data_IF_855174733942
#
_entry.id   IF_855174733942
#
_cell.length_a   1.000
_cell.length_b   1.000
_cell.length_c   1.000
_cell.angle_alpha   90.00
_cell.angle_beta   90.00
_cell.angle_gamma   90.00
#
_symmetry.space_group_name_H-M   'P 1'
#
loop_
_entity.id
_entity.type
_entity.pdbx_description
1 polymer ?
#
# COMPACT_ATOMS: atom_id res chain seq x y z
N UNK A 1 9.46 -12.67 21.85
CA UNK A 1 8.59 -11.57 21.46
C UNK A 1 7.31 -12.56 20.79
N UNK A 2 6.17 -11.83 21.51
CA UNK A 2 4.54 -12.32 20.82
C UNK A 2 4.62 -12.74 19.21
N UNK A 3 4.31 -13.66 18.32
CA UNK A 3 4.51 -13.88 17.32
C UNK A 3 3.42 -12.70 16.57
N UNK A 4 2.59 -12.49 17.22
CA UNK A 4 1.50 -11.26 16.34
C UNK A 4 2.71 -9.84 15.85
N UNK A 5 3.45 -9.44 16.62
CA UNK A 5 4.43 -8.28 16.55
C UNK A 5 5.63 -8.92 15.84
N UNK A 6 5.90 -9.81 15.67
CA UNK A 6 6.89 -9.97 14.58
C UNK A 6 6.51 -10.16 12.97
N UNK A 7 4.82 -11.05 12.78
CA UNK A 7 4.04 -10.77 11.65
C UNK A 7 3.91 -9.18 11.33
N UNK A 8 3.49 -8.14 12.46
CA UNK A 8 3.07 -6.29 11.60
C UNK A 8 4.49 -5.95 11.33
N UNK A 9 5.95 -6.70 12.20
CA UNK A 9 7.09 -5.70 11.63
C UNK A 9 8.01 -6.68 10.45
N UNK A 10 7.19 -7.59 9.95
CA UNK A 10 7.83 -8.07 8.51
C UNK A 10 6.72 -7.81 7.81
N UNK A 11 5.83 -6.56 8.05
CA UNK A 11 4.81 -6.56 6.87
C UNK A 11 3.51 -7.27 6.01
N UNK A 12 3.61 -8.14 6.95
CA UNK A 12 3.12 -9.27 6.10
C UNK A 12 1.43 -9.31 6.39
N UNK A 13 1.10 -8.00 7.02
CA UNK A 13 0.22 -7.70 7.07
C UNK A 13 -1.00 -7.25 5.38
N UNK A 14 0.21 -5.43 5.00
CA UNK A 14 0.30 -5.29 3.92
C UNK A 14 0.38 -6.40 2.92
N UNK A 15 1.28 -7.30 2.70
CA UNK A 15 1.52 -8.33 1.83
C UNK A 15 0.06 -9.09 1.27
N UNK A 16 -0.56 -9.52 2.31
CA UNK A 16 -1.95 -10.17 2.03
C UNK A 16 -2.85 -9.24 1.79
N UNK A 17 -2.75 -7.95 2.33
CA UNK A 17 -3.86 -7.48 2.11
C UNK A 17 -3.33 -6.23 0.51
N UNK A 18 -2.66 -6.45 -0.37
CA UNK A 18 -1.88 -6.35 -1.96
C UNK A 18 -2.68 -7.60 -3.02
N UNK A 19 -2.20 -8.56 -2.22
CA UNK A 19 -2.85 -9.79 -3.01
C UNK A 19 -4.33 -9.73 -2.60
N UNK A 20 -4.97 -9.49 -1.59
CA UNK A 20 -6.55 -9.67 -1.87
C UNK A 20 -7.38 -8.41 -2.51
N UNK A 21 -6.26 -7.27 -2.46
CA UNK A 21 -6.87 -6.39 -3.28
C UNK A 21 -6.73 -6.78 -4.74
N UNK A 22 -5.41 -7.41 -5.07
CA UNK A 22 -5.02 -7.50 -6.43
C UNK A 22 -6.15 -8.64 -6.91
N UNK A 23 -6.89 -9.36 -6.08
CA UNK A 23 -8.04 -10.14 -6.59
C UNK A 23 -8.91 -9.64 -6.81
N UNK A 24 -9.34 -8.59 -6.08
CA UNK A 24 -10.39 -7.93 -6.12
C UNK A 24 -10.50 -6.94 -8.03
N UNK A 25 -9.06 -6.28 -7.81
CA UNK A 25 -9.30 -6.06 -8.99
C UNK A 25 -9.30 -6.73 -10.18
N UNK A 26 -8.87 -8.03 -10.42
CA UNK A 26 -8.60 -8.64 -11.24
C UNK A 26 -10.38 -9.60 -11.53
N UNK A 27 -11.45 -9.50 -10.18
CA UNK A 27 -12.47 -9.86 -10.25
C UNK A 27 -13.11 -8.95 -10.97
N UNK A 28 -13.25 -7.63 -10.90
CA UNK A 28 -13.84 -6.35 -11.25
C UNK A 28 -13.47 -6.59 -12.90
N UNK A 29 -11.89 -6.82 -13.30
CA UNK A 29 -11.01 -6.31 -14.50
C UNK A 29 -11.82 -7.94 -15.21
N UNK A 30 -12.30 -8.61 -14.72
CA UNK A 30 -12.83 -10.02 -15.50
C UNK A 30 -11.42 -10.56 -16.40
N UNK A 31 -10.76 -10.35 -15.41
CA UNK A 31 -8.99 -11.43 -15.82
C UNK A 31 -8.98 -12.62 -14.71
N UNK A 32 -10.26 -13.36 -14.73
CA UNK A 32 -10.14 -14.89 -14.13
C UNK A 32 -10.33 -15.78 -14.87
N UNK A 33 -9.47 -16.68 -14.53
CA UNK A 33 -8.37 -17.23 -13.79
C UNK A 33 -7.30 -16.11 -13.86
N UNK A 34 -6.34 -15.79 -12.67
CA UNK A 34 -4.97 -15.44 -12.44
C UNK A 34 -4.08 -16.60 -12.74
N UNK A 35 -3.01 -16.58 -13.21
CA UNK A 35 -2.19 -17.28 -13.08
C UNK A 35 -1.62 -17.18 -11.41
N UNK A 36 -1.53 -18.31 -10.55
CA UNK A 36 -1.35 -18.36 -9.38
C UNK A 36 -0.04 -17.48 -9.11
N UNK A 37 1.04 -17.83 -9.70
CA UNK A 37 2.62 -16.95 -10.08
C UNK A 37 2.07 -15.73 -10.07
N UNK A 38 1.47 -15.20 -10.50
CA UNK A 38 1.04 -13.80 -10.24
C UNK A 38 0.77 -13.09 -8.93
N UNK A 39 -0.20 -13.79 -8.28
CA UNK A 39 -0.43 -13.35 -6.50
C UNK A 39 1.13 -14.32 -5.68
N UNK A 40 1.47 -15.24 -5.99
CA UNK A 40 2.98 -15.23 -5.12
C UNK A 40 3.91 -14.03 -5.39
N UNK A 41 4.27 -14.44 -6.71
CA UNK A 41 5.15 -12.63 -7.22
C UNK A 41 4.87 -11.23 -6.94
N UNK A 42 3.18 -10.94 -6.65
CA UNK A 42 3.22 -9.73 -5.90
C UNK A 42 3.59 -10.05 -4.60
N UNK A 43 2.95 -10.89 -3.82
CA UNK A 43 3.13 -10.95 -2.75
C UNK A 43 4.82 -11.14 -2.18
N UNK A 44 5.68 -11.52 -2.87
CA UNK A 44 7.42 -11.35 -2.85
C UNK A 44 7.54 -10.21 -3.07
N UNK A 45 7.24 -9.71 -4.22
CA UNK A 45 8.02 -7.95 -4.16
C UNK A 45 7.81 -7.29 -3.70
N UNK A 46 6.12 -7.50 -2.90
CA UNK A 46 5.45 -6.16 -2.34
C UNK A 46 6.64 -6.39 -1.02
N UNK A 47 6.61 -7.63 -0.11
CA UNK A 47 7.22 -7.76 0.61
C UNK A 47 8.85 -7.53 0.62
N UNK A 48 9.60 -7.78 -0.50
CA UNK A 48 11.24 -7.59 -0.79
C UNK A 48 11.11 -5.79 -0.75
N UNK A 49 10.20 -5.32 -1.15
CA UNK A 49 10.25 -3.55 -1.22
C UNK A 49 10.17 -3.11 -0.07
N UNK A 50 9.01 -3.35 0.82
CA UNK A 50 8.85 -2.96 2.56
C UNK A 50 10.35 -3.02 2.77
N UNK A 51 10.39 -4.66 2.79
CA UNK A 51 11.98 -4.69 3.92
C UNK A 51 13.13 -4.19 3.45
N UNK A 52 13.43 -3.88 2.00
CA UNK A 52 14.76 -3.29 1.17
C UNK A 52 14.66 -1.51 1.74
N UNK A 53 13.31 -0.87 1.77
CA UNK A 53 13.13 0.28 2.40
C UNK A 53 13.55 0.57 3.50
N UNK A 54 12.92 -0.49 4.41
CA UNK A 54 13.24 -0.10 6.06
C UNK A 54 14.74 -0.64 6.36
N UNK A 55 15.12 -1.44 5.61
CA UNK A 55 16.82 -1.91 5.79
C UNK A 55 17.72 -0.43 5.63
N UNK A 56 16.88 0.30 4.39
CA UNK A 56 17.46 1.48 3.97
C UNK A 56 17.29 2.56 4.99
N UNK A 57 16.44 3.05 5.42
CA UNK A 57 15.70 3.40 6.27
C UNK A 57 16.81 3.71 7.93
N UNK A 58 16.88 2.37 7.89
CA UNK A 58 17.47 2.00 9.69
C UNK A 58 19.02 2.33 9.15
N UNK A 59 19.43 2.12 8.25
CA UNK A 59 20.78 2.38 7.62
C UNK A 59 21.59 3.40 7.80
N UNK A 60 20.62 4.80 7.43
CA UNK A 60 20.71 6.16 7.10
C UNK A 60 20.10 6.53 9.01
N UNK A 61 19.68 6.12 9.30
CA UNK A 61 19.15 6.69 10.56
C UNK A 61 19.95 6.80 11.90
N UNK A 62 20.56 7.76 12.06
CA UNK A 62 21.74 8.46 13.27
C UNK A 62 20.37 8.52 14.56
N UNK A 63 19.70 8.06 15.31
CA UNK A 63 19.24 8.30 16.38
C UNK A 63 18.48 7.07 17.05
N UNK A 64 17.77 7.36 18.25
CA UNK A 64 17.11 6.19 18.56
C UNK A 64 15.42 6.05 18.00
N UNK A 65 15.56 4.61 18.26
CA UNK A 65 15.16 3.87 17.17
C UNK A 65 13.59 2.99 17.56
N UNK A 66 12.58 3.78 16.95
CA UNK A 66 11.15 2.55 17.36
C UNK A 66 11.26 1.20 17.53
N UNK A 67 10.54 0.59 18.23
CA UNK A 67 10.65 -0.94 18.04
C UNK A 67 10.40 -2.21 17.26
N UNK A 68 9.96 -1.36 16.34
CA UNK A 68 9.84 -1.82 14.67
C UNK A 68 11.57 -1.41 14.23
N UNK A 69 11.85 -0.22 13.91
CA UNK A 69 13.24 -0.08 13.73
C UNK A 69 14.21 -1.10 13.79
N UNK A 70 13.91 -0.88 15.54
CA UNK A 70 15.39 -1.84 16.37
C UNK A 70 14.99 -3.34 15.72
N UNK A 71 13.85 -3.74 15.81
CA UNK A 71 13.69 -5.21 15.18
C UNK A 71 14.41 -5.25 13.96
N UNK A 72 14.51 -4.23 12.90
CA UNK A 72 15.11 -4.30 11.52
C UNK A 72 16.44 -4.29 11.70
N UNK A 73 17.45 -3.68 12.74
CA UNK A 73 18.39 -3.29 13.00
C UNK A 73 18.88 -4.62 13.49
N UNK A 74 18.73 -5.14 14.41
CA UNK A 74 18.89 -6.03 15.20
C UNK A 74 18.90 -7.28 14.02
N UNK A 75 18.29 -7.70 13.10
CA UNK A 75 18.09 -8.61 12.10
C UNK A 75 18.58 -8.49 10.69
N UNK A 76 19.13 -7.37 10.45
CA UNK A 76 19.25 -6.75 9.33
C UNK A 76 20.09 -7.84 8.34
N UNK A 77 21.16 -8.80 8.74
CA UNK A 77 21.61 -9.59 8.03
C UNK A 77 20.20 -10.91 7.55
N UNK A 78 20.05 -11.09 8.41
CA UNK A 78 19.15 -12.56 8.06
C UNK A 78 17.89 -11.61 7.24
N UNK A 79 17.15 -10.52 7.50
CA UNK A 79 16.46 -10.01 6.96
C UNK A 79 17.00 -9.53 4.96
N UNK A 80 18.11 -9.14 5.11
CA UNK A 80 18.80 -9.16 3.83
C UNK A 80 19.24 -10.47 3.02
N UNK A 81 19.49 -11.96 3.65
CA UNK A 81 19.37 -13.05 3.25
C UNK A 81 17.53 -13.06 3.14
N UNK A 82 16.91 -13.10 3.75
CA UNK A 82 15.54 -13.27 3.56
C UNK A 82 14.98 -12.74 1.65
N UNK A 83 15.72 -11.08 1.73
CA UNK A 83 15.48 -10.24 1.09
C UNK A 83 15.90 -11.44 -0.65
N UNK A 84 16.91 -11.77 -0.26
CA UNK A 84 17.66 -12.57 -1.50
C UNK A 84 17.48 -13.46 -1.99
N UNK A 85 16.86 -14.64 -1.24
CA UNK A 85 16.37 -15.85 -1.06
C UNK A 85 14.97 -15.43 -2.00
N UNK A 86 14.06 -14.56 -1.28
CA UNK A 86 12.78 -14.06 -2.10
C UNK A 86 12.62 -13.30 -3.37
N UNK A 87 13.86 -12.85 -3.44
CA UNK A 87 14.25 -12.13 -5.26
C UNK A 87 14.30 -13.11 -6.15
N UNK A 88 15.10 -14.06 -5.83
CA UNK A 88 15.74 -15.44 -6.63
C UNK A 88 14.43 -16.28 -7.11
N UNK A 89 13.78 -16.63 -5.86
CA UNK A 89 12.41 -17.50 -6.23
C UNK A 89 11.39 -16.54 -6.88
N UNK A 90 11.21 -15.28 -6.65
CA UNK A 90 10.51 -14.49 -7.57
C UNK A 90 11.04 -14.00 -9.02
N UNK A 91 12.31 -14.36 -9.46
CA UNK A 91 13.16 -14.60 -10.71
C UNK A 91 13.04 -15.77 -11.44
N UNK A 92 12.72 -16.69 -10.39
CA UNK A 92 12.21 -17.92 -11.14
C UNK A 92 10.88 -17.94 -11.71
N UNK A 93 9.94 -17.28 -10.67
CA UNK A 93 8.25 -17.42 -10.56
C UNK A 93 8.07 -16.53 -12.12
N UNK A 94 8.80 -15.32 -12.72
CA UNK A 94 8.39 -14.59 -13.55
C UNK A 94 8.23 -15.43 -14.78
N UNK A 95 9.12 -16.39 -15.46
CA UNK A 95 9.23 -17.33 -16.40
C UNK A 95 7.48 -18.21 -16.39
N UNK A 96 6.47 -18.12 -15.25
CA UNK A 96 5.38 -18.69 -15.54
C UNK A 96 4.41 -17.39 -15.92
N UNK A 97 4.83 -16.13 -15.34
CA UNK A 97 3.90 -15.23 -15.63
C UNK A 97 3.44 -14.85 -17.05
N UNK A 98 2.41 -14.25 -17.13
CA UNK A 98 1.98 -14.19 -18.44
C UNK A 98 2.71 -12.74 -18.94
N UNK A 99 3.00 -12.71 -20.68
CA UNK A 99 3.73 -12.09 -21.66
C UNK A 99 3.52 -10.42 -20.75
N UNK A 100 2.62 -9.94 -20.99
CA UNK A 100 2.20 -8.66 -20.41
C UNK A 100 2.33 -8.32 -18.99
N UNK A 101 2.29 -9.04 -18.16
CA UNK A 101 2.46 -8.98 -16.63
C UNK A 101 3.98 -9.02 -16.06
N UNK A 102 4.97 -9.85 -17.09
CA UNK A 102 6.42 -9.67 -16.67
C UNK A 102 7.39 -8.14 -17.23
N UNK A 103 6.62 -8.04 -18.15
CA UNK A 103 7.22 -6.74 -18.99
C UNK A 103 6.60 -5.39 -17.98
N UNK A 104 5.49 -5.11 -17.77
CA UNK A 104 4.71 -4.57 -16.63
C UNK A 104 5.64 -4.59 -15.24
N UNK A 105 5.93 -5.62 -14.86
CA UNK A 105 6.56 -5.85 -13.75
C UNK A 105 8.10 -5.32 -14.19
N UNK A 106 8.78 -5.46 -14.95
CA UNK A 106 9.96 -4.82 -15.28
C UNK A 106 10.17 -3.67 -15.01
N UNK A 107 9.34 -2.97 -16.37
CA UNK A 107 9.53 -1.45 -15.58
C UNK A 107 9.00 -1.04 -14.68
N UNK A 108 8.10 -1.22 -13.52
CA UNK A 108 7.71 -0.76 -12.78
C UNK A 108 8.52 -1.37 -11.18
N UNK A 109 9.16 -2.08 -11.69
CA UNK A 109 10.63 -2.81 -10.78
C UNK A 109 11.70 -2.15 -10.82
N UNK A 110 11.71 -1.44 -12.38
CA UNK A 110 13.07 -0.33 -12.03
C UNK A 110 12.51 1.02 -11.76
N UNK A 111 11.35 1.30 -11.77
CA UNK A 111 10.98 2.76 -11.63
C UNK A 111 10.94 2.60 -9.89
N UNK A 112 10.80 1.50 -9.05
CA UNK A 112 10.46 1.03 -7.34
C UNK A 112 12.02 1.23 -7.03
N UNK A 113 12.45 0.28 -7.91
CA UNK A 113 14.62 0.63 -7.44
C UNK A 113 14.76 2.13 -7.92
N UNK A 114 14.53 2.24 -9.12
CA UNK A 114 15.12 4.09 -9.28
C UNK A 114 14.99 4.73 -7.92
N UNK A 115 13.35 5.23 -7.41
CA UNK A 115 12.85 5.75 -6.47
C UNK A 115 13.38 5.40 -5.09
N UNK A 116 13.79 4.61 -4.79
CA UNK A 116 14.46 3.47 -3.57
C UNK A 116 15.64 4.26 -3.46
N UNK A 117 16.68 4.24 -4.64
CA UNK A 117 18.12 4.91 -5.04
C UNK A 117 18.09 6.16 -4.62
N UNK A 118 16.94 6.86 -5.46
CA UNK A 118 16.82 8.62 -4.95
C UNK A 118 16.61 8.74 -3.68
N UNK A 119 15.73 8.06 -3.41
CA UNK A 119 15.23 8.43 -1.92
C UNK A 119 16.13 8.24 -0.38
N UNK A 120 17.43 7.48 -1.09
CA UNK A 120 18.22 6.30 -0.20
C UNK A 120 18.95 7.97 -0.14
N UNK A 121 19.83 8.39 -1.46
CA UNK A 121 20.17 9.12 -1.71
C UNK A 121 20.64 11.14 -1.35
N UNK A 122 18.94 11.32 -0.76
CA UNK A 122 18.37 12.76 -0.48
C UNK A 122 18.81 12.65 0.93
N UNK A 123 19.35 14.56 1.21
CA UNK A 123 19.42 14.72 2.44
C UNK A 123 18.00 14.05 3.34
N UNK A 124 18.62 13.95 4.85
CA UNK A 124 17.80 13.83 5.65
C UNK A 124 16.36 15.10 6.12
N UNK A 125 16.60 16.02 5.18
CA UNK A 125 15.36 17.26 4.91
C UNK A 125 14.97 17.64 3.85
N UNK A 126 15.41 16.73 2.28
CA UNK A 126 15.42 17.00 1.22
C UNK A 126 13.76 17.58 1.29
N UNK A 127 13.23 18.58 0.09
CA UNK A 127 11.93 18.89 -0.25
C UNK A 127 11.18 17.68 -0.92
N UNK A 128 12.06 16.97 -1.33
CA UNK A 128 11.58 16.03 -2.11
C UNK A 128 10.95 14.90 -1.63
N UNK A 129 11.07 14.63 -0.27
CA UNK A 129 10.79 13.73 0.39
C UNK A 129 9.61 13.87 1.02
N UNK A 130 8.57 14.77 0.67
CA UNK A 130 7.44 14.91 0.51
C UNK A 130 6.73 14.52 -0.12
N UNK A 131 7.27 14.33 -1.27
CA UNK A 131 6.61 13.41 -2.41
C UNK A 131 6.52 12.05 -2.31
N UNK A 132 7.23 11.54 -1.24
CA UNK A 132 7.89 10.06 -0.49
C UNK A 132 6.44 9.31 -0.31
N UNK A 133 5.82 9.74 0.14
CA UNK A 133 4.38 9.08 0.88
C UNK A 133 3.10 9.02 -0.81
N UNK A 134 2.89 10.29 -1.24
CA UNK A 134 2.22 10.31 -2.92
C UNK A 134 2.68 8.75 -4.02
N UNK A 135 4.03 9.49 -4.03
CA UNK A 135 4.53 8.11 -4.79
C UNK A 135 4.65 6.58 -4.31
N UNK A 136 4.60 6.15 -3.21
CA UNK A 136 4.16 5.21 -2.39
C UNK A 136 3.30 4.65 -2.45
N UNK A 137 2.32 5.66 -2.61
CA UNK A 137 0.97 5.17 -2.83
C UNK A 137 0.57 4.39 -4.21
N UNK A 138 0.90 5.50 -4.99
CA UNK A 138 0.74 5.35 -6.65
C UNK A 138 1.64 4.22 -7.39
N UNK A 139 2.52 3.91 -6.87
CA UNK A 139 3.43 2.38 -7.25
C UNK A 139 2.74 1.05 -6.74
N UNK A 140 2.47 1.38 -5.12
CA UNK A 140 1.99 0.02 -4.56
C UNK A 140 0.50 0.11 -5.66
N UNK A 141 -0.58 0.84 -5.76
CA UNK A 141 -1.39 0.69 -6.65
C UNK A 141 -1.20 0.77 -7.84
N UNK A 142 -0.24 0.72 -8.52
CA UNK A 142 -0.12 0.13 -9.69
C UNK A 142 0.44 -0.99 -9.84
N UNK A 143 1.30 -1.69 -8.70
CA UNK A 143 1.26 -3.10 -8.56
C UNK A 143 0.49 -4.00 -8.38
N UNK A 144 -0.25 -3.26 -7.47
CA UNK A 144 -1.85 -3.97 -7.25
C UNK A 144 -3.05 -4.28 -8.67
N UNK A 145 -2.84 -2.85 -9.13
CA UNK A 145 -4.34 -2.72 -9.84
C UNK A 145 -3.68 -3.39 -11.41
N UNK A 146 -2.47 -2.01 -11.69
CA UNK A 146 -1.33 -2.42 -12.98
C UNK A 146 -1.18 -3.70 -13.79
N UNK A 147 -1.04 -4.68 -12.60
CA UNK A 147 -0.66 -6.40 -13.09
C UNK A 147 -1.95 -7.01 -13.90
N UNK A 148 -3.02 -6.42 -12.80
CA UNK A 148 -4.42 -6.83 -13.79
C UNK A 148 -4.33 -6.39 -15.21
N UNK A 149 -4.45 -4.72 -15.17
CA UNK A 149 -4.46 -3.92 -16.28
C UNK A 149 -3.36 -4.63 -17.40
N UNK A 150 -2.41 -4.65 -17.18
CA UNK A 150 -1.77 -4.75 -18.39
C UNK A 150 -2.05 -6.10 -19.31
N UNK A 151 -2.85 -7.30 -18.60
CA UNK A 151 -3.93 -8.06 -19.23
C UNK A 151 -5.00 -7.65 -20.46
N UNK A 152 -5.68 -6.52 -19.92
CA UNK A 152 -5.84 -5.86 -20.87
C UNK A 152 -5.70 -5.01 -22.04
N UNK A 153 -6.67 -5.18 -23.29
CA UNK A 153 -6.62 -4.23 -24.31
C UNK A 153 -7.27 -2.62 -24.25
N UNK A 154 -7.87 -2.53 -23.06
CA UNK A 154 -9.34 -1.41 -22.86
C UNK A 154 -9.35 -1.83 -21.02
N UNK A 155 -9.41 -0.20 -20.22
CA UNK A 155 -10.28 -0.24 -18.96
C UNK A 155 -11.41 0.67 -19.07
N UNK A 156 -12.43 0.29 -17.91
CA UNK A 156 -13.42 1.03 -18.00
C UNK A 156 -13.17 2.30 -17.15
N UNK A 157 -14.27 3.40 -17.48
CA UNK A 157 -13.66 4.40 -16.74
C UNK A 157 -13.83 4.07 -14.85
N UNK A 158 -15.02 3.11 -14.64
CA UNK A 158 -15.35 2.62 -13.05
C UNK A 158 -14.22 1.95 -13.04
N UNK A 159 -13.56 1.01 -13.82
CA UNK A 159 -12.38 0.31 -13.72
C UNK A 159 -10.85 1.52 -12.67
N UNK A 160 -10.95 2.45 -13.62
CA UNK A 160 -10.42 3.63 -13.45
C UNK A 160 -10.28 4.28 -11.86
N UNK A 161 -11.85 4.32 -11.69
CA UNK A 161 -12.17 5.47 -10.45
C UNK A 161 -11.99 4.46 -9.65
N UNK A 162 -11.91 3.12 -9.37
CA UNK A 162 -12.06 1.98 -8.57
C UNK A 162 -10.68 1.95 -8.22
N UNK A 163 -9.47 1.87 -9.08
CA UNK A 163 -7.96 2.09 -8.99
C UNK A 163 -8.18 3.46 -8.75
N UNK A 164 -8.17 4.63 -8.52
CA UNK A 164 -7.97 6.16 -7.97
C UNK A 164 -8.46 5.80 -6.86
N UNK A 165 -9.55 5.44 -6.59
CA UNK A 165 -10.11 5.57 -4.76
C UNK A 165 -9.14 4.54 -4.31
N UNK A 166 -8.77 3.17 -4.67
CA UNK A 166 -7.42 2.81 -3.88
C UNK A 166 -6.59 3.03 -3.98
N UNK A 167 -6.11 4.28 -4.51
CA UNK A 167 -4.40 4.48 -4.40
C UNK A 167 -5.11 5.98 -3.47
N UNK A 168 -6.19 6.47 -3.65
CA UNK A 168 -6.65 7.29 -2.41
C UNK A 168 -6.11 7.20 -1.08
N UNK A 169 -6.90 6.17 -0.94
CA UNK A 169 -6.89 4.97 0.10
C UNK A 169 -5.60 4.54 0.76
N UNK A 170 -4.64 4.09 -0.30
CA UNK A 170 -3.39 3.61 0.21
C UNK A 170 -2.51 5.60 0.64
N UNK A 171 -2.89 6.39 -0.10
CA UNK A 171 -2.25 7.30 0.49
C UNK A 171 -3.20 7.89 1.86
N UNK A 172 -4.12 7.24 2.09
CA UNK A 172 -4.92 7.82 2.94
C UNK A 172 -4.31 6.88 4.70
N UNK A 173 -4.13 5.95 4.37
CA UNK A 173 -2.82 4.77 5.18
C UNK A 173 -1.84 5.82 5.61
N UNK A 174 -0.69 5.98 4.99
CA UNK A 174 0.39 6.19 4.77
C UNK A 174 0.18 7.69 5.63
N UNK A 175 -0.47 8.27 5.07
CA UNK A 175 -0.16 9.93 6.03
C UNK A 175 -0.74 9.93 6.78
N UNK A 176 -1.88 8.56 7.71
CA UNK A 176 -2.61 8.44 8.67
C UNK A 176 -1.18 8.06 9.86
N UNK A 177 -0.42 7.06 9.00
CA UNK A 177 0.87 6.41 9.92
C UNK A 177 1.88 7.40 10.14
N UNK A 178 2.00 8.46 9.31
CA UNK A 178 3.02 9.78 9.58
C UNK A 178 2.12 10.60 10.71
N UNK A 179 1.10 10.80 10.81
CA UNK A 179 0.10 11.23 11.89
C UNK A 179 0.58 10.77 13.56
N UNK A 180 0.05 9.68 13.16
CA UNK A 180 0.11 8.86 14.57
C UNK A 180 2.35 8.53 15.03
N UNK A 181 2.33 8.60 14.47
CA UNK A 181 4.61 8.66 14.39
C UNK A 181 4.83 9.72 14.95
N UNK A 182 4.18 10.75 14.83
CA UNK A 182 4.55 12.20 14.97
C UNK A 182 3.81 12.32 16.84
N UNK A 183 3.14 11.73 16.97
CA UNK A 183 2.61 11.64 18.49
C UNK A 183 3.12 10.49 19.33
N UNK A 184 4.23 9.76 18.50
CA UNK A 184 5.26 8.86 19.78
C UNK A 184 6.53 9.46 20.25
N UNK A 185 6.99 9.41 21.68
CA UNK A 185 7.85 9.86 22.01
C UNK A 185 8.78 9.49 21.05
N UNK A 186 9.60 11.04 20.02
CA UNK A 186 11.48 10.56 19.53
C UNK A 186 11.87 11.24 20.50
N UNK A 187 13.09 10.90 20.47
CA UNK A 187 14.06 11.44 21.11
C UNK A 187 15.46 11.83 20.10
N UNK A 188 14.84 12.80 19.61
CA UNK A 188 15.75 12.95 18.31
C UNK A 188 15.57 14.19 17.55
N UNK A 189 16.44 13.85 15.73
CA UNK A 189 15.53 14.74 14.29
C UNK A 189 14.03 13.94 13.87
N UNK A 190 13.33 14.32 13.88
CA UNK A 190 12.34 13.50 13.25
C UNK A 190 12.71 13.87 11.57
N UNK A 191 12.41 12.35 10.90
CA UNK A 191 11.49 12.20 9.86
C UNK A 191 10.96 13.32 9.04
N UNK A 192 11.47 13.42 8.15
CA UNK A 192 10.78 14.68 7.15
C UNK A 192 9.68 13.90 6.54
N UNK A 193 8.60 14.13 6.79
CA UNK A 193 7.20 13.62 5.75
C UNK A 193 6.10 15.07 5.49
N UNK A 194 5.47 14.46 5.18
CA UNK A 194 3.79 15.54 4.47
C UNK A 194 3.43 15.41 6.17
N UNK A 195 3.15 14.90 7.00
CA UNK A 195 2.35 15.07 8.21
C UNK A 195 3.95 16.15 9.58
N UNK A 196 5.26 16.27 8.95
CA UNK A 196 5.89 17.09 9.61
C UNK A 196 6.21 18.65 9.02
N UNK A 197 6.17 18.53 7.93
CA UNK A 197 6.37 19.47 6.92
C UNK A 197 4.66 20.24 7.35
N UNK A 198 3.50 19.69 6.64
CA UNK A 198 1.98 20.56 6.46
C UNK A 198 1.68 20.63 8.04
N UNK A 199 1.74 19.84 9.21
CA UNK A 199 1.24 19.75 9.86
C UNK A 199 0.09 18.91 10.44
N UNK A 200 -0.18 18.61 11.70
CA UNK A 200 -1.54 17.73 11.61
C UNK A 200 -2.71 18.30 11.70
N UNK A 201 -2.99 19.75 11.26
CA UNK A 201 -4.39 20.32 10.92
C UNK A 201 -4.64 20.28 9.16
N UNK A 202 -3.70 20.38 8.59
CA UNK A 202 -3.63 20.11 7.21
C UNK A 202 -3.56 19.11 6.45
N UNK A 203 -3.08 17.91 7.52
CA UNK A 203 -2.89 16.49 7.08
C UNK A 203 -4.64 16.01 7.56
N UNK A 204 -5.41 16.62 8.49
CA UNK A 204 -6.59 15.81 8.83
C UNK A 204 -7.74 16.62 7.74
N UNK A 205 -7.29 17.91 6.99
CA UNK A 205 -8.39 18.40 6.54
C UNK A 205 -8.07 17.42 4.97
N UNK A 206 -7.10 17.04 4.59
CA UNK A 206 -6.60 16.29 3.15
C UNK A 206 -7.24 15.17 3.60
N UNK A 207 -7.10 14.10 4.67
CA UNK A 207 -7.42 12.74 5.02
C UNK A 207 -9.27 12.94 4.85
N UNK A 208 -9.74 14.05 5.22
CA UNK A 208 -11.30 14.48 4.97
C UNK A 208 -11.46 14.33 3.92
N UNK A 209 -10.90 15.46 2.97
CA UNK A 209 -10.93 15.28 2.00
C UNK A 209 -11.06 14.03 0.99
N UNK A 210 -9.79 13.26 1.24
CA UNK A 210 -9.87 12.19 0.71
C UNK A 210 -11.00 10.92 0.79
N UNK A 211 -11.47 11.15 2.05
CA UNK A 211 -12.74 10.45 2.89
C UNK A 211 -13.80 10.68 1.93
N UNK A 212 -14.04 11.68 1.86
CA UNK A 212 -15.21 12.26 1.12
C UNK A 212 -15.35 12.14 -0.12
N UNK A 213 -14.22 11.99 -0.92
CA UNK A 213 -13.81 11.95 -2.54
C UNK A 213 -14.05 10.83 -2.77
N UNK A 214 -13.78 9.54 -1.94
CA UNK A 214 -13.70 7.99 -1.83
C UNK A 214 -15.29 7.82 -1.70
N UNK A 215 -15.79 7.95 -0.49
CA UNK A 215 -17.57 7.99 -0.49
C UNK A 215 -17.72 8.28 -1.14
N UNK A 216 -17.74 9.64 -2.03
CA UNK A 216 -18.74 10.14 -2.78
C UNK A 216 -18.56 9.01 -4.15
N UNK A 217 -17.30 9.36 -5.00
CA UNK A 217 -17.14 8.06 -5.67
C UNK A 217 -18.06 6.96 -5.91
N UNK A 218 -17.83 6.36 -4.93
CA UNK A 218 -18.70 4.88 -4.49
C UNK A 218 -19.79 5.04 -4.51
N UNK A 219 -20.62 6.20 -4.10
CA UNK A 219 -22.04 6.45 -4.02
C UNK A 219 -22.31 6.56 -5.85
N UNK A 220 -21.65 7.36 -6.20
CA UNK A 220 -21.40 7.56 -7.67
C UNK A 220 -22.10 6.65 -8.86
N UNK A 221 -20.61 5.37 -8.33
CA UNK A 221 -20.60 4.44 -9.06
C UNK A 221 -21.91 3.36 -8.47
N UNK A 222 -22.38 3.25 -7.48
CA UNK A 222 -23.93 2.93 -7.38
C UNK A 222 -25.07 3.24 -8.28
N UNK A 223 -24.87 4.51 -8.54
CA UNK A 223 -25.69 5.42 -9.18
C UNK A 223 -25.77 5.21 -10.51
N UNK A 224 -24.52 5.57 -10.68
CA UNK A 224 -24.72 5.59 -12.60
C UNK A 224 -23.86 4.49 -13.40
N UNK A 225 -23.32 3.34 -12.77
CA UNK A 225 -22.56 2.43 -13.04
C UNK A 225 -24.21 1.66 -14.19
N UNK A 226 -23.54 1.04 -15.14
CA UNK A 226 -24.13 0.45 -16.38
C UNK A 226 -23.49 -1.27 -16.19
N UNK A 227 -24.36 -2.03 -17.03
CA UNK A 227 -23.90 -3.74 -17.26
C UNK A 227 -23.18 -3.54 -18.21
N UNK A 228 -22.81 -2.48 -19.05
CA UNK A 228 -21.91 -2.25 -20.07
C UNK A 228 -20.35 -1.70 -19.85
N UNK A 229 -20.56 -0.99 -18.52
CA UNK A 229 -19.68 -0.16 -18.51
C UNK A 229 -18.26 -1.57 -17.41
N UNK A 230 -18.34 -2.40 -17.32
CA UNK A 230 -17.76 -3.09 -16.38
C UNK A 230 -17.08 -4.78 -16.69
N UNK A 231 -16.07 -5.01 -16.61
CA UNK A 231 -15.94 -6.62 -17.21
C UNK A 231 -16.47 -7.27 -16.22
N UNK A 232 -16.19 -7.16 -14.38
CA UNK A 232 -16.47 -8.06 -13.84
C UNK A 232 -18.31 -8.09 -13.43
N UNK A 233 -19.01 -7.30 -14.05
CA UNK A 233 -20.44 -7.05 -14.47
C UNK A 233 -20.58 -5.85 -13.32
N UNK A 234 -22.08 -5.96 -13.29
CA UNK A 234 -22.33 -4.05 -12.63
C UNK A 234 -22.78 -4.54 -10.84
N UNK A 235 -23.40 -5.69 -10.38
CA UNK A 235 -23.33 -6.14 -9.45
C UNK A 235 -22.22 -5.74 -8.28
N UNK A 236 -21.43 -6.65 -9.05
CA UNK A 236 -19.79 -7.01 -8.63
C UNK A 236 -18.77 -5.62 -8.06
N UNK A 237 -18.79 -4.59 -9.64
CA UNK A 237 -18.27 -3.14 -9.50
C UNK A 237 -19.03 -2.20 -8.12
N UNK A 238 -20.41 -2.14 -8.23
CA UNK A 238 -21.13 -1.61 -6.69
C UNK A 238 -20.47 -2.01 -5.55
N UNK A 239 -20.85 -3.27 -5.49
CA UNK A 239 -19.80 -4.66 -4.03
C UNK A 239 -18.38 -3.69 -3.80
N UNK A 240 -17.59 -3.89 -4.72
CA UNK A 240 -16.10 -3.54 -4.93
C UNK A 240 -16.16 -2.00 -4.38
N UNK A 241 -16.94 -0.99 -5.16
CA UNK A 241 -17.43 0.11 -4.91
C UNK A 241 -17.16 0.62 -3.50
N UNK A 242 -18.44 0.32 -2.61
CA UNK A 242 -18.51 0.48 -1.53
C UNK A 242 -17.66 -0.15 -0.43
N UNK A 243 -17.17 -1.57 -0.86
CA UNK A 243 -15.92 -1.73 -0.01
C UNK A 243 -15.08 -1.16 0.65
N UNK A 244 -14.35 -0.57 -1.19
CA UNK A 244 -13.22 0.70 -0.68
C UNK A 244 -13.99 1.76 -0.36
N UNK A 245 -15.00 2.13 -0.24
CA UNK A 245 -15.82 3.44 0.39
C UNK A 245 -15.67 3.42 2.13
N UNK A 246 -16.22 1.83 2.56
CA UNK A 246 -16.02 1.39 3.96
C UNK A 246 -14.32 1.17 4.15
N UNK A 247 -13.47 0.80 3.33
CA UNK A 247 -11.92 0.84 3.58
C UNK A 247 -11.87 2.44 4.11
N UNK A 248 -12.26 3.36 3.46
CA UNK A 248 -11.48 5.04 3.47
C UNK A 248 -12.48 5.34 5.09
N UNK A 249 -13.42 4.94 5.20
CA UNK A 249 -14.53 5.15 6.16
C UNK A 249 -13.39 4.72 7.56
N UNK A 250 -12.83 3.24 7.70
CA UNK A 250 -12.29 2.79 8.84
C UNK A 250 -11.09 3.64 8.91
N UNK A 251 -10.74 4.11 7.82
CA UNK A 251 -9.37 4.60 8.14
C UNK A 251 -9.72 5.95 9.13
N UNK A 252 -10.55 6.68 8.54
CA UNK A 252 -10.88 7.85 8.90
C UNK A 252 -11.55 7.95 10.16
N UNK A 253 -11.96 6.92 10.93
CA UNK A 253 -12.89 6.50 12.19
C UNK A 253 -11.42 6.66 12.56
N UNK A 254 -10.23 6.00 12.46
CA UNK A 254 -8.67 5.74 13.45
C UNK A 254 -8.38 6.68 13.47
N UNK A 255 -8.28 7.62 12.67
CA UNK A 255 -7.98 9.13 12.33
C UNK A 255 -8.55 10.01 13.92
N UNK A 256 -9.97 9.30 13.95
CA UNK A 256 -10.58 10.64 14.74
C UNK A 256 -10.56 9.99 16.35
N UNK A 257 -9.79 8.74 16.75
CA UNK A 257 -9.99 8.39 17.93
C UNK A 257 -8.65 8.59 18.45
N UNK A 258 -7.74 9.14 18.04
CA UNK A 258 -6.15 8.69 18.23
C UNK A 258 -5.69 7.85 19.63
N UNK A 259 -6.56 8.20 20.87
CA UNK A 259 -6.24 8.08 21.78
C UNK A 259 -6.67 6.14 22.44
N UNK A 260 -7.62 5.99 21.63
CA UNK A 260 -7.98 4.28 21.45
C UNK A 260 -6.77 3.81 20.89
N UNK A 261 -6.15 4.79 19.63
CA UNK A 261 -6.08 3.50 18.72
C UNK A 261 -4.22 4.14 18.23
N UNK A 262 -3.55 4.83 19.13
CA UNK A 262 -2.40 4.74 19.58
C UNK A 262 -1.21 3.85 20.46
N UNK A 263 -2.72 3.22 21.31
CA UNK A 263 -2.34 2.43 22.38
C UNK A 263 -1.93 1.05 21.69
N UNK A 264 -0.85 0.52 21.79
CA UNK A 264 -0.73 -0.63 21.23
C UNK A 264 -0.22 -1.05 20.07
N UNK A 265 0.26 0.32 18.76
CA UNK A 265 0.50 0.49 17.54
C UNK A 265 -1.09 -0.04 16.83
N UNK A 266 -1.98 -0.28 17.79
CA UNK A 266 -3.45 -0.17 16.83
C UNK A 266 -3.73 0.23 15.65
N UNK A 267 -3.54 1.70 15.91
CA UNK A 267 -3.70 1.69 14.25
C UNK A 267 -2.93 1.28 12.83
N UNK A 268 -1.99 0.76 13.40
CA UNK A 268 -0.89 0.04 12.61
C UNK A 268 -1.77 -1.01 11.83
N UNK A 269 -1.99 -1.92 12.74
CA UNK A 269 -2.93 -3.45 12.61
C UNK A 269 -4.03 -3.01 12.09
N UNK A 270 -4.58 -1.88 12.26
CA UNK A 270 -6.60 -2.00 11.64
C UNK A 270 -6.11 -1.36 10.05
N UNK A 271 -5.14 -0.47 10.49
CA UNK A 271 -4.69 0.36 9.05
C UNK A 271 -3.94 -0.06 7.63
N UNK A 272 -3.14 -1.58 8.28
CA UNK A 272 -2.40 -1.94 7.33
C UNK A 272 -3.70 -3.44 6.90
N UNK A 273 -4.72 -4.04 7.94
CA UNK A 273 -5.62 -4.80 7.97
C UNK A 273 -6.77 -4.17 6.94
N UNK A 274 -7.27 -2.73 7.12
CA UNK A 274 -8.09 -2.66 5.81
C UNK A 274 -8.21 -2.83 4.35
N UNK A 275 -6.84 -2.87 3.59
CA UNK A 275 -6.61 -3.82 2.55
C UNK A 275 -6.62 -5.10 2.44
N UNK A 276 -7.82 -6.01 3.41
CA UNK A 276 -7.94 -7.12 3.70
C UNK A 276 -9.50 -7.48 3.60
N UNK A 277 -10.30 -6.20 3.47
CA UNK A 277 -11.82 -6.35 3.30
C UNK A 277 -12.02 -6.18 2.27
N UNK A 278 -11.25 -6.15 0.80
CA UNK A 278 -11.69 -6.63 -0.62
C UNK A 278 -12.25 -7.82 -0.40
N UNK A 279 -11.38 -8.83 0.42
CA UNK A 279 -11.20 -10.49 -0.01
C UNK A 279 -13.15 -10.55 1.04
N UNK A 280 -14.30 -9.59 1.59
CA UNK A 280 -15.59 -9.79 1.84
C UNK A 280 -16.39 -9.39 0.90
N UNK A 281 -15.84 -9.23 -0.16
CA UNK A 281 -16.78 -8.90 -1.94
C UNK A 281 -16.34 -10.00 -2.84
N UNK A 282 -15.44 -10.54 -2.58
CA UNK A 282 -14.81 -11.89 -3.13
C UNK A 282 -15.37 -12.91 -3.52
#
# INVERSE_FOLDING_TARGET
MRPLYTFNYLSLLVVLGAVLSNRMAARLSDVVPIHWATSVVLALVVWIIYTVDRLLDVRKASGPQTPRHTFHRTHATRLGQMVAGAALLAGILVFFLPKPVWKFGLVLGGICAGYVLAVFRLPARHPALLLKEPLVAILFSAGVWGSVWAQRASISAVEWTEGLMFTAIAFQNLLLFDLFEQTEPYTGARPYSLATAWGSVACDQILRWLTFGVVAAAFGICLMADNGSVGGGLRFAQRSALMLGIMSVVLYVIQRYPGYYSKHERYRWLGDAVFWLPALVL
#
